data_IF_741095902620
#
_entry.id   IF_741095902620
#
_cell.length_a   1.000
_cell.length_b   1.000
_cell.length_c   1.000
_cell.angle_alpha   90.00
_cell.angle_beta   90.00
_cell.angle_gamma   90.00
#
_symmetry.space_group_name_H-M   'P 1'
#
loop_
_entity.id
_entity.type
_entity.pdbx_description
1 polymer ?
#
# COMPACT_ATOMS: atom_id res chain seq x y z
N UNK A 1 -15.22 11.37 3.08
CA UNK A 1 -13.72 10.29 2.73
C UNK A 1 -14.55 9.12 2.42
N UNK A 2 -14.01 8.88 1.44
CA UNK A 2 -13.96 7.40 1.22
C UNK A 2 -13.26 6.12 1.31
N UNK A 3 -13.02 4.62 1.76
CA UNK A 3 -12.06 3.80 2.37
C UNK A 3 -11.85 3.47 0.82
N UNK A 4 -10.88 3.84 0.19
CA UNK A 4 -10.73 3.16 -1.33
C UNK A 4 -9.14 1.56 -1.18
N UNK A 5 -8.42 2.24 -0.78
CA UNK A 5 -6.78 1.24 -0.51
C UNK A 5 -6.94 0.95 1.01
N UNK A 6 -7.64 -0.23 1.15
CA UNK A 6 -8.31 -0.70 2.48
C UNK A 6 -8.16 -2.62 2.18
N UNK A 7 -7.04 -3.20 2.51
CA UNK A 7 -6.96 -4.69 3.70
C UNK A 7 -8.37 -4.81 4.58
N UNK A 8 -7.68 -4.65 5.61
CA UNK A 8 -8.22 -4.92 6.97
C UNK A 8 -7.69 -3.83 8.20
N UNK A 9 -8.11 -3.64 9.31
CA UNK A 9 -7.46 -2.88 10.54
C UNK A 9 -5.94 -3.14 11.17
N UNK A 10 -5.35 -3.99 10.63
CA UNK A 10 -3.77 -4.40 10.89
C UNK A 10 -2.77 -3.89 9.41
N UNK A 11 -3.40 -3.59 8.82
CA UNK A 11 -2.59 -3.43 7.07
C UNK A 11 -2.82 -1.55 6.96
N UNK A 12 -2.22 -0.21 7.21
CA UNK A 12 -2.54 0.46 6.66
C UNK A 12 -0.93 1.04 5.63
N UNK A 13 -1.11 2.53 4.90
CA UNK A 13 -0.15 3.21 3.62
C UNK A 13 0.92 3.84 5.01
N UNK A 14 2.28 2.97 4.77
CA UNK A 14 3.49 3.22 5.96
C UNK A 14 4.31 4.26 4.88
N UNK A 15 4.10 4.27 3.45
CA UNK A 15 4.47 5.35 2.71
C UNK A 15 3.19 5.35 1.26
N UNK A 16 3.36 6.90 0.76
CA UNK A 16 2.60 7.05 -0.35
C UNK A 16 3.32 8.72 -1.56
N UNK A 17 3.95 7.92 -2.61
CA UNK A 17 4.84 9.02 -3.56
C UNK A 17 4.12 8.96 -4.71
N UNK A 18 3.91 10.04 -5.25
CA UNK A 18 3.30 10.72 -6.26
C UNK A 18 4.40 11.22 -7.48
N UNK A 19 4.28 10.46 -8.94
CA UNK A 19 4.90 10.83 -10.25
C UNK A 19 5.06 11.65 -10.44
N UNK A 20 6.18 12.64 -10.53
CA UNK A 20 6.55 14.01 -10.40
C UNK A 20 5.89 14.64 -11.75
N UNK A 21 6.19 13.51 -12.79
CA UNK A 21 5.71 13.70 -14.14
C UNK A 21 4.54 13.80 -14.59
N UNK A 22 3.93 13.07 -13.83
CA UNK A 22 1.78 12.39 -13.94
C UNK A 22 1.52 12.48 -12.22
N UNK A 23 0.64 13.38 -12.08
CA UNK A 23 0.38 13.28 -10.23
C UNK A 23 -0.70 12.39 -10.56
N UNK A 24 -1.55 11.74 -11.50
CA UNK A 24 -2.28 10.56 -11.72
C UNK A 24 -1.67 9.25 -10.96
N UNK A 25 -0.47 9.09 -11.23
CA UNK A 25 0.04 8.42 -11.00
C UNK A 25 1.01 8.04 -9.41
N UNK A 26 0.27 7.12 -8.71
CA UNK A 26 0.28 7.07 -7.12
C UNK A 26 1.37 5.51 -6.49
N UNK A 27 2.21 5.73 -6.07
CA UNK A 27 2.49 4.39 -5.59
C UNK A 27 2.46 4.60 -3.70
N UNK A 28 1.84 3.49 -3.46
CA UNK A 28 1.43 3.25 -1.61
C UNK A 28 2.32 1.86 -1.69
N UNK A 29 2.92 1.79 -0.63
CA UNK A 29 3.57 1.19 0.51
C UNK A 29 2.85 0.57 1.27
N UNK A 30 2.02 -0.37 1.77
CA UNK A 30 1.65 -1.28 2.48
C UNK A 30 1.57 -1.97 2.88
N UNK A 31 1.34 -1.63 4.47
CA UNK A 31 2.17 -2.72 5.11
C UNK A 31 1.35 -3.33 6.48
N UNK A 32 1.39 -4.54 7.12
CA UNK A 32 0.66 -4.98 8.29
C UNK A 32 1.71 -4.46 9.10
N UNK A 33 1.33 -3.85 10.39
CA UNK A 33 2.32 -3.45 11.38
C UNK A 33 1.02 -3.36 13.00
N UNK A 34 0.94 -4.32 13.29
CA UNK A 34 0.41 -4.15 14.79
C UNK A 34 1.77 -4.64 15.93
N UNK A 35 1.52 -3.36 16.59
CA UNK A 35 2.25 -3.84 18.08
C UNK A 35 1.58 -3.89 19.08
N UNK A 36 2.12 -4.90 20.10
CA UNK A 36 1.58 -5.61 21.16
C UNK A 36 2.46 -5.14 22.35
N UNK A 37 2.05 -5.57 23.27
CA UNK A 37 3.17 -5.34 24.75
C UNK A 37 3.79 -6.65 24.60
N UNK A 38 4.02 -7.29 24.18
CA UNK A 38 4.78 -8.64 23.96
C UNK A 38 5.50 -8.86 22.50
N UNK A 39 5.53 -8.07 21.89
CA UNK A 39 5.82 -8.07 20.31
C UNK A 39 5.31 -7.33 19.76
N UNK A 40 5.80 -7.38 17.95
CA UNK A 40 5.15 -6.57 16.41
C UNK A 40 4.56 -7.74 16.00
N UNK A 41 3.47 -7.77 15.46
CA UNK A 41 3.07 -8.52 14.20
C UNK A 41 3.42 -7.92 12.73
N UNK A 42 3.97 -8.46 12.14
CA UNK A 42 4.41 -7.32 11.12
C UNK A 42 4.28 -8.20 9.63
N UNK A 43 4.38 -7.64 8.54
CA UNK A 43 4.80 -8.03 7.25
C UNK A 43 3.45 -9.53 6.98
N UNK A 44 2.50 -9.37 7.37
CA UNK A 44 1.36 -10.44 6.90
C UNK A 44 0.75 -10.14 5.65
N UNK A 45 -0.53 -10.54 5.30
CA UNK A 45 -1.78 -10.56 3.93
C UNK A 45 -1.93 -8.88 3.99
N UNK A 46 -1.86 -8.54 2.97
CA UNK A 46 -1.76 -6.70 2.58
C UNK A 46 -0.65 -6.10 2.45
N UNK A 47 0.10 -6.78 3.09
CA UNK A 47 1.92 -5.53 2.74
C UNK A 47 2.06 -6.32 1.50
N UNK A 48 2.19 -5.08 0.54
CA UNK A 48 2.83 -4.88 -0.53
C UNK A 48 2.55 -3.65 -1.16
N UNK A 49 3.24 -3.65 -2.21
CA UNK A 49 3.38 -2.32 -3.42
C UNK A 49 2.00 -2.32 -3.85
N UNK A 50 1.54 -0.85 -3.97
CA UNK A 50 0.29 -1.16 -4.74
C UNK A 50 0.51 0.65 -5.70
N UNK A 51 -0.32 0.05 -6.53
CA UNK A 51 -0.16 1.34 -7.57
C UNK A 51 -1.40 1.78 -8.69
N UNK A 52 -1.63 3.50 -8.58
CA UNK A 52 -2.68 3.71 -8.86
C UNK A 52 -2.23 4.59 -10.17
N UNK A 53 -3.01 4.79 -11.16
CA UNK A 53 -2.97 5.51 -12.29
C UNK A 53 -4.25 6.63 -12.81
N UNK A 54 -5.41 6.62 -11.88
CA UNK A 54 -6.08 7.79 -11.94
C UNK A 54 -5.97 8.59 -10.55
N UNK A 55 -5.03 8.92 -9.89
CA UNK A 55 -4.89 10.02 -8.99
C UNK A 55 -5.53 9.27 -7.30
N UNK A 56 -5.58 7.95 -7.17
CA UNK A 56 -6.00 6.89 -6.39
C UNK A 56 -7.29 6.41 -6.06
N UNK A 57 -7.95 6.84 -6.95
CA UNK A 57 -9.36 6.00 -6.70
C UNK A 57 -9.54 4.80 -7.11
N UNK A 58 -8.05 3.56 -8.13
CA UNK A 58 -8.25 2.35 -7.97
C UNK A 58 -6.97 2.06 -7.95
N UNK A 59 -6.49 0.72 -7.54
CA UNK A 59 -4.92 0.58 -7.11
C UNK A 59 -4.87 -1.03 -7.52
N UNK A 60 -3.95 -1.47 -8.15
CA UNK A 60 -3.28 -2.57 -8.58
C UNK A 60 -2.33 -2.94 -7.69
N UNK A 61 -2.50 -4.23 -7.54
CA UNK A 61 -1.56 -4.89 -6.58
C UNK A 61 0.39 -5.18 -7.42
N UNK A 62 1.17 -4.74 -7.45
CA UNK A 62 2.23 -4.77 -8.29
C UNK A 62 3.36 -5.48 -6.71
N UNK A 63 2.63 -6.40 -6.03
CA UNK A 63 3.86 -7.58 -5.14
C UNK A 63 4.29 -8.51 -5.97
N UNK A 64 3.92 -8.72 -6.66
CA UNK A 64 4.29 -10.34 -7.51
C UNK A 64 4.43 -10.08 -8.93
N UNK A 65 4.29 -8.88 -9.41
CA UNK A 65 4.94 -8.13 -10.60
C UNK A 65 6.07 -8.81 -10.76
N UNK A 66 7.07 -9.17 -12.15
CA UNK A 66 8.19 -10.01 -12.44
C UNK A 66 8.56 -8.35 -13.02
N UNK A 67 9.98 -8.74 -12.27
CA UNK A 67 10.62 -7.19 -12.44
C UNK A 67 10.77 -6.12 -11.06
N UNK A 68 9.75 -6.08 -10.80
CA UNK A 68 10.09 -5.45 -9.54
C UNK A 68 10.60 -6.32 -8.49
N UNK A 69 10.99 -5.18 -7.31
CA UNK A 69 12.16 -6.18 -5.82
C UNK A 69 11.17 -6.70 -5.41
#
# INVERSE_FOLDING_TARGET
WEKILYFNEDVGAGDLEMDPSDPDVLYAGMWQARRFAWGLRAAGPGTGLYKSTDGGDTWENLTNNPGLP
#
